data_IF_543097753860
#
_entry.id   IF_543097753860
#
_cell.length_a   1.000
_cell.length_b   1.000
_cell.length_c   1.000
_cell.angle_alpha   90.00
_cell.angle_beta   90.00
_cell.angle_gamma   90.00
#
_symmetry.space_group_name_H-M   'P 1'
#
loop_
_entity.id
_entity.type
_entity.pdbx_description
1 polymer ?
#
# COMPACT_ATOMS: atom_id res chain seq x y z
N UNK A 1 -15.25 8.73 -5.17
CA UNK A 1 -15.93 8.86 -3.41
C UNK A 1 -17.48 8.52 -3.31
N UNK A 2 -18.40 8.86 -3.75
CA UNK A 2 -19.80 8.63 -3.66
C UNK A 2 -20.37 7.18 -4.11
N UNK A 3 -19.57 7.08 -4.65
CA UNK A 3 -19.61 5.24 -4.59
C UNK A 3 -19.64 4.52 -3.95
N UNK A 4 -18.24 4.68 -3.39
CA UNK A 4 -17.73 3.88 -2.34
C UNK A 4 -18.56 3.83 -0.96
N UNK A 5 -18.90 5.52 -0.96
CA UNK A 5 -19.77 5.62 0.41
C UNK A 5 -21.37 5.21 0.58
N UNK A 6 -21.92 4.38 -0.68
CA UNK A 6 -22.93 3.98 -1.20
C UNK A 6 -22.99 2.52 -0.94
N UNK A 7 -22.05 1.83 -1.60
CA UNK A 7 -21.57 0.63 -1.41
C UNK A 7 -21.38 0.28 -0.21
N UNK A 8 -20.89 0.68 0.93
CA UNK A 8 -20.53 0.61 2.24
C UNK A 8 -21.79 0.95 3.02
N UNK A 9 -22.80 1.66 2.83
CA UNK A 9 -23.83 1.95 3.53
C UNK A 9 -25.23 0.86 2.75
N UNK A 10 -24.55 0.38 1.83
CA UNK A 10 -25.79 -0.64 1.42
C UNK A 10 -25.37 -2.24 2.06
N UNK A 11 -23.83 -2.44 2.40
CA UNK A 11 -23.32 -3.64 3.06
C UNK A 11 -23.99 -3.61 4.31
N UNK A 12 -23.87 -2.66 5.19
CA UNK A 12 -24.15 -2.95 6.44
C UNK A 12 -26.48 -2.98 6.39
N UNK A 13 -26.82 -2.91 5.19
CA UNK A 13 -28.42 -2.34 5.37
C UNK A 13 -28.61 -3.78 5.70
N UNK A 14 -30.36 -3.73 6.28
CA UNK A 14 -30.76 -4.85 6.70
C UNK A 14 -31.38 -5.92 5.28
N UNK A 15 -30.39 -7.09 5.59
CA UNK A 15 -30.55 -8.51 5.14
C UNK A 15 -29.33 -8.42 4.08
N UNK A 16 -28.15 -7.83 4.09
CA UNK A 16 -27.09 -7.47 3.23
C UNK A 16 -26.02 -7.46 4.15
N UNK A 17 -26.09 -7.53 5.66
CA UNK A 17 -25.18 -7.37 6.96
C UNK A 17 -24.49 -8.76 6.59
N UNK A 18 -25.03 -9.16 7.42
CA UNK A 18 -24.57 -10.64 7.57
C UNK A 18 -23.90 -11.47 6.04
N UNK A 19 -24.57 -11.56 4.97
CA UNK A 19 -23.69 -11.71 3.64
C UNK A 19 -22.93 -10.92 3.62
N UNK A 20 -22.27 -9.97 3.33
CA UNK A 20 -21.57 -9.15 2.86
C UNK A 20 -20.47 -8.30 4.47
N UNK A 21 -21.01 -8.32 5.22
CA UNK A 21 -20.31 -7.46 6.04
C UNK A 21 -19.36 -8.47 6.82
N UNK A 22 -20.11 -9.10 7.62
CA UNK A 22 -19.95 -10.57 8.29
C UNK A 22 -18.74 -11.03 7.58
N UNK A 23 -19.28 -11.54 6.50
CA UNK A 23 -18.49 -12.63 5.68
C UNK A 23 -17.01 -11.64 5.08
N UNK A 24 -16.58 -10.32 5.15
CA UNK A 24 -15.90 -9.80 5.43
C UNK A 24 -15.22 -9.76 6.60
N UNK A 25 -15.75 -9.68 7.39
CA UNK A 25 -14.74 -9.29 9.10
C UNK A 25 -14.24 -10.88 9.26
N UNK A 26 -14.82 -11.86 9.22
CA UNK A 26 -14.26 -13.65 8.89
C UNK A 26 -13.11 -13.32 8.21
N UNK A 27 -13.35 -12.48 6.98
CA UNK A 27 -11.82 -12.67 6.08
C UNK A 27 -10.83 -11.82 6.51
N UNK A 28 -11.39 -10.67 6.56
CA UNK A 28 -10.49 -9.97 7.61
C UNK A 28 -9.70 -10.45 8.69
N UNK A 29 -10.14 -11.69 9.73
CA UNK A 29 -9.49 -12.21 10.53
C UNK A 29 -8.62 -13.32 10.43
N UNK A 30 -8.80 -13.75 9.35
CA UNK A 30 -7.93 -15.10 8.01
C UNK A 30 -6.48 -13.87 8.24
N UNK A 31 -6.55 -12.88 7.41
CA UNK A 31 -5.46 -11.56 7.12
C UNK A 31 -4.55 -11.67 8.19
N UNK A 32 -5.17 -11.11 9.03
CA UNK A 32 -4.53 -10.70 10.21
C UNK A 32 -4.17 -11.70 10.59
N UNK A 33 -4.09 -13.09 11.03
CA UNK A 33 -3.61 -14.31 11.39
C UNK A 33 -2.43 -14.78 10.75
N UNK A 34 -2.48 -14.28 9.55
CA UNK A 34 -1.35 -14.58 8.39
C UNK A 34 -0.20 -14.29 8.16
N UNK A 35 -0.61 -12.12 8.88
CA UNK A 35 0.31 -11.84 8.54
C UNK A 35 0.76 -11.44 10.57
N UNK A 36 0.19 -11.66 11.36
CA UNK A 36 0.59 -12.03 12.68
C UNK A 36 1.31 -13.05 12.86
N UNK A 37 1.40 -14.31 12.15
CA UNK A 37 2.37 -15.37 12.04
C UNK A 37 3.80 -15.01 11.26
N UNK A 38 3.48 -14.50 9.94
CA UNK A 38 4.69 -13.97 9.33
C UNK A 38 5.49 -13.41 10.08
N UNK A 39 5.24 -12.08 11.31
CA UNK A 39 5.38 -11.22 11.75
C UNK A 39 6.19 -11.88 12.92
N UNK A 40 5.74 -13.20 13.62
CA UNK A 40 6.38 -13.76 14.50
C UNK A 40 7.98 -14.03 14.21
N UNK A 41 8.31 -14.69 13.00
CA UNK A 41 8.87 -15.50 11.97
C UNK A 41 10.11 -13.93 11.72
N UNK A 42 9.75 -12.78 11.17
CA UNK A 42 10.37 -11.77 10.37
C UNK A 42 10.05 -10.40 10.56
N UNK A 43 10.83 -9.62 11.32
CA UNK A 43 11.15 -8.18 11.28
C UNK A 43 9.68 -7.30 10.57
N UNK A 44 9.98 -7.71 9.49
CA UNK A 44 9.11 -7.14 8.48
C UNK A 44 8.99 -7.84 7.25
N UNK A 45 8.11 -7.38 6.50
CA UNK A 45 7.71 -8.03 5.15
C UNK A 45 7.82 -7.06 3.97
N UNK A 46 8.88 -7.16 3.26
CA UNK A 46 9.03 -6.26 2.06
C UNK A 46 8.17 -6.34 0.52
N UNK A 47 7.55 -5.71 0.11
CA UNK A 47 6.35 -5.73 -1.08
C UNK A 47 6.72 -4.48 -2.12
N UNK A 48 6.39 -4.57 -3.24
CA UNK A 48 6.26 -3.42 -3.99
C UNK A 48 4.82 -2.55 -3.40
N UNK A 49 5.29 -1.20 -3.11
CA UNK A 49 4.33 -0.07 -3.13
C UNK A 49 2.85 -0.45 -4.18
N UNK A 50 3.00 -0.53 -5.42
CA UNK A 50 2.19 -0.78 -6.39
C UNK A 50 2.48 -1.73 -7.42
N UNK A 51 1.39 -2.52 -7.70
CA UNK A 51 1.79 -3.79 -8.57
C UNK A 51 2.06 -3.00 -10.08
N UNK A 52 2.00 -1.66 -10.30
CA UNK A 52 1.88 -0.88 -11.94
C UNK A 52 2.95 0.63 -11.51
N UNK A 53 3.67 0.79 -12.53
CA UNK A 53 4.09 1.72 -12.56
C UNK A 53 3.17 3.40 -12.53
N UNK A 54 3.52 4.34 -12.35
CA UNK A 54 2.95 5.20 -11.81
C UNK A 54 2.41 5.94 -13.51
N UNK A 55 1.40 5.58 -13.86
CA UNK A 55 0.85 6.65 -14.98
C UNK A 55 0.56 7.77 -15.23
N UNK A 56 0.08 8.14 -16.81
CA UNK A 56 -0.20 9.54 -17.17
C UNK A 56 -1.33 10.00 -16.47
N UNK A 57 -1.39 11.05 -16.74
CA UNK A 57 -2.86 11.59 -16.22
C UNK A 57 -4.30 11.37 -16.99
N UNK A 58 -4.59 11.38 -16.56
CA UNK A 58 -5.86 10.72 -17.51
C UNK A 58 -6.27 9.06 -17.59
N UNK A 59 -5.31 8.32 -17.43
CA UNK A 59 -5.13 7.10 -17.77
C UNK A 59 -6.31 6.22 -17.25
N UNK A 60 -6.10 6.48 -16.03
CA UNK A 60 -6.87 5.34 -14.34
C UNK A 60 -8.36 5.86 -14.17
N UNK A 61 -8.75 6.83 -15.29
CA UNK A 61 -10.21 7.46 -14.86
C UNK A 61 -11.13 6.88 -15.92
N UNK A 62 -10.94 6.16 -17.17
CA UNK A 62 -11.81 5.37 -17.83
C UNK A 62 -11.51 3.77 -17.58
N UNK A 63 -10.64 3.14 -16.75
CA UNK A 63 -10.92 2.33 -16.18
C UNK A 63 -10.47 1.75 -14.90
N UNK A 64 -11.77 1.75 -14.36
CA UNK A 64 -11.84 1.43 -12.88
C UNK A 64 -11.22 -0.14 -12.14
N UNK A 65 -10.96 -1.07 -13.05
CA UNK A 65 -9.95 -2.40 -12.66
C UNK A 65 -8.62 -1.78 -12.36
N UNK A 66 -8.56 -1.34 -13.71
CA UNK A 66 -6.96 -0.69 -13.15
C UNK A 66 -6.62 0.21 -11.79
N UNK A 67 -7.49 1.06 -11.98
CA UNK A 67 -7.78 1.60 -10.68
C UNK A 67 -7.84 0.89 -9.20
N UNK A 68 -8.48 0.24 -9.40
CA UNK A 68 -8.23 -0.50 -8.40
C UNK A 68 -7.28 -1.75 -8.25
N UNK A 69 -6.89 -2.35 -8.90
CA UNK A 69 -5.28 -3.05 -9.35
C UNK A 69 -4.29 -1.99 -8.78
N UNK A 70 -4.27 -0.71 -8.51
CA UNK A 70 -3.28 -0.07 -8.48
C UNK A 70 -2.82 0.30 -6.55
N UNK A 71 -4.21 -0.14 -6.36
CA UNK A 71 -3.94 -0.23 -4.83
C UNK A 71 -4.09 -1.57 -4.05
N UNK A 72 -3.98 -2.63 -4.89
CA UNK A 72 -4.06 -3.86 -4.13
C UNK A 72 -3.03 -4.80 -3.45
N UNK A 73 -1.96 -3.66 -3.31
CA UNK A 73 -0.67 -4.32 -1.97
C UNK A 73 -0.91 -3.45 -0.91
N UNK A 74 -1.50 -2.20 -0.85
CA UNK A 74 -1.84 -1.15 0.15
C UNK A 74 -3.26 -1.63 0.87
N UNK A 75 -4.36 -1.97 -0.11
CA UNK A 75 -5.35 -2.17 0.63
C UNK A 75 -5.37 -3.31 1.42
N UNK A 76 -4.66 -4.61 1.24
CA UNK A 76 -4.23 -5.64 2.61
C UNK A 76 -3.57 -5.24 3.48
N UNK A 77 -2.99 -4.08 3.71
CA UNK A 77 -2.15 -3.40 5.00
C UNK A 77 -3.08 -2.50 5.91
N UNK A 78 -3.94 -1.86 4.85
CA UNK A 78 -5.26 -1.34 5.60
C UNK A 78 -6.46 -2.29 6.16
N UNK A 79 -6.24 -3.12 5.65
CA UNK A 79 -7.28 -4.55 6.01
C UNK A 79 -6.95 -5.01 7.28
N UNK A 80 -5.66 -5.47 7.59
CA UNK A 80 -5.04 -5.71 8.65
C UNK A 80 -5.00 -4.57 9.43
N UNK A 81 -4.36 -3.74 9.35
CA UNK A 81 -4.10 -2.70 10.45
C UNK A 81 -3.26 -2.46 10.76
N UNK A 82 -2.48 -2.86 10.08
CA UNK A 82 -0.85 -3.07 10.34
C UNK A 82 -0.19 -1.59 9.98
N UNK A 83 1.23 -0.84 10.69
CA UNK A 83 1.88 -0.28 10.20
C UNK A 83 2.90 -0.10 8.86
N UNK A 84 2.95 0.42 7.80
CA UNK A 84 3.75 0.20 6.80
C UNK A 84 4.75 1.80 6.51
N UNK A 85 5.88 1.25 6.13
CA UNK A 85 6.62 2.48 5.66
C UNK A 85 6.83 2.18 4.25
N UNK A 86 6.59 3.13 3.31
CA UNK A 86 7.15 3.59 1.80
C UNK A 86 7.97 4.11 1.73
N UNK A 87 9.10 3.43 0.99
CA UNK A 87 10.13 4.36 0.30
C UNK A 87 10.87 4.03 -1.13
N UNK A 88 11.15 4.98 -1.74
CA UNK A 88 11.86 5.02 -2.89
C UNK A 88 12.85 3.73 -3.17
N UNK A 89 13.07 2.87 -4.02
CA UNK A 89 13.45 1.48 -4.10
C UNK A 89 14.42 1.64 -5.66
N UNK A 90 14.15 2.77 -6.43
CA UNK A 90 14.86 2.90 -7.94
C UNK A 90 13.62 3.61 -8.86
N UNK A 91 14.16 3.59 -10.14
CA UNK A 91 13.31 3.75 -11.30
C UNK A 91 13.40 2.83 -12.30
N UNK A 92 12.22 3.14 -12.85
CA UNK A 92 12.12 2.57 -14.47
C UNK A 92 13.36 2.35 -15.44
N UNK A 93 13.22 2.25 -16.62
CA UNK A 93 14.22 3.15 -18.09
C UNK A 93 13.50 3.56 -18.44
N UNK A 94 12.08 4.28 -18.05
CA UNK A 94 12.05 5.92 -18.82
C UNK A 94 12.01 7.06 -17.61
N UNK A 95 12.84 6.61 -16.11
CA UNK A 95 13.14 7.48 -14.98
C UNK A 95 12.04 7.85 -14.40
N UNK A 96 10.94 6.76 -14.66
CA UNK A 96 9.66 6.96 -13.09
C UNK A 96 10.37 6.30 -12.11
N UNK A 97 9.60 6.89 -10.59
CA UNK A 97 9.60 6.36 -9.42
C UNK A 97 9.18 5.16 -9.36
N UNK A 98 10.13 4.09 -8.22
CA UNK A 98 9.68 2.90 -8.46
C UNK A 98 9.39 2.80 -6.41
N UNK A 99 8.09 2.40 -5.85
CA UNK A 99 8.35 2.46 -4.84
C UNK A 99 8.09 0.98 -3.72
N UNK A 100 8.75 0.79 -2.67
CA UNK A 100 8.50 -0.46 -1.59
C UNK A 100 7.82 -0.20 -0.62
N UNK A 101 7.63 -1.18 0.42
CA UNK A 101 6.71 -0.76 1.19
C UNK A 101 7.25 -1.87 2.13
N UNK A 102 7.50 -1.39 3.54
CA UNK A 102 7.85 -2.87 4.69
C UNK A 102 6.61 -2.56 5.66
N UNK A 103 6.11 -3.45 5.28
CA UNK A 103 5.01 -3.83 6.93
C UNK A 103 5.11 -4.20 7.83
N UNK A 104 5.55 -3.75 9.29
CA UNK A 104 5.95 -4.14 10.18
C UNK A 104 4.50 -4.85 11.02
N UNK A 105 4.83 -5.24 12.80
CA UNK A 105 4.20 -5.24 14.02
C UNK A 105 3.01 -4.69 13.84
N UNK A 106 2.03 -4.55 14.58
CA UNK A 106 1.56 -3.43 14.89
C UNK A 106 2.06 -2.33 16.55
N UNK A 107 2.67 -1.50 16.10
CA UNK A 107 2.86 -0.33 16.98
C UNK A 107 4.42 -1.14 16.92
N UNK A 108 4.91 -1.07 16.11
CA UNK A 108 6.26 -1.42 15.71
C UNK A 108 6.97 -0.27 14.57
N UNK A 109 6.64 1.07 14.50
CA UNK A 109 7.19 2.50 13.45
C UNK A 109 8.52 2.32 13.80
N UNK A 110 9.16 2.49 15.36
CA UNK A 110 10.53 2.54 15.33
C UNK A 110 11.29 1.58 14.61
N UNK A 111 10.84 0.04 14.58
CA UNK A 111 11.89 -0.74 13.82
C UNK A 111 11.37 -1.00 12.27
N UNK A 112 10.45 -0.05 11.74
CA UNK A 112 10.07 0.34 10.11
C UNK A 112 11.12 1.37 9.73
N UNK A 113 11.21 2.36 11.02
CA UNK A 113 12.07 3.41 10.38
C UNK A 113 13.39 3.36 10.44
N UNK A 114 14.21 2.21 11.26
CA UNK A 114 15.72 1.83 11.78
C UNK A 114 15.65 1.03 10.27
N UNK A 115 15.32 -0.12 9.57
CA UNK A 115 15.14 -0.77 8.48
C UNK A 115 15.39 0.23 7.65
N UNK A 116 14.23 1.42 7.25
CA UNK A 116 13.94 2.55 6.41
C UNK A 116 15.60 3.13 6.23
N UNK A 117 16.29 3.54 7.59
CA UNK A 117 16.94 4.49 7.53
C UNK A 117 18.23 3.47 7.36
N UNK A 118 18.33 2.24 7.42
CA UNK A 118 19.71 1.56 6.78
C UNK A 118 19.40 0.92 5.47
N UNK A 119 18.88 0.94 5.31
CA UNK A 119 18.35 1.18 3.76
C UNK A 119 19.14 2.17 2.67
N UNK A 120 18.22 3.38 3.37
CA UNK A 120 19.06 4.79 2.97
C UNK A 120 20.09 5.17 3.11
N UNK A 121 21.24 4.37 4.38
CA UNK A 121 22.09 4.32 4.33
C UNK A 121 23.41 3.94 3.14
N UNK A 122 22.89 3.24 2.66
CA UNK A 122 23.54 2.75 1.47
C UNK A 122 22.66 2.86 0.23
N UNK A 123 21.75 3.27 -0.25
CA UNK A 123 21.05 4.05 -1.37
C UNK A 123 21.04 5.45 -1.33
N UNK A 124 20.89 6.00 -2.71
CA UNK A 124 20.52 7.58 -2.74
C UNK A 124 18.99 7.93 -3.18
N UNK A 125 18.30 6.64 -3.18
CA UNK A 125 17.13 7.31 -4.14
C UNK A 125 16.24 8.06 -3.65
N UNK A 126 16.31 8.16 -2.49
CA UNK A 126 15.61 9.44 -1.62
C UNK A 126 15.78 10.47 -1.85
N UNK A 127 17.61 10.55 -2.46
CA UNK A 127 17.95 12.31 -2.76
C UNK A 127 17.74 12.33 -4.04
N UNK A 128 17.15 11.39 -4.87
CA UNK A 128 16.75 11.99 -6.33
C UNK A 128 15.40 12.74 -6.32
N UNK A 129 15.87 14.18 -7.20
CA UNK A 129 14.57 15.27 -7.46
C UNK A 129 13.99 14.39 -8.70
N UNK A 130 12.71 15.65 -9.25
CA UNK A 130 12.30 15.47 -10.97
C UNK A 130 12.98 16.51 -11.30
N UNK A 131 13.71 16.02 -12.70
CA UNK A 131 14.05 17.14 -13.33
C UNK A 131 13.14 18.58 -13.57
N UNK A 132 12.26 18.40 -13.47
CA UNK A 132 11.38 19.82 -13.37
C UNK A 132 11.85 21.09 -13.04
N UNK A 133 12.24 20.70 -11.25
CA UNK A 133 12.74 21.29 -10.44
C UNK A 133 13.72 21.97 -10.28
N UNK A 134 14.59 21.30 -10.63
CA UNK A 134 16.08 21.94 -11.55
C UNK A 134 16.26 22.75 -12.18
N UNK A 135 15.20 23.36 -12.59
CA UNK A 135 15.28 24.13 -14.45
C UNK A 135 14.40 25.76 -13.95
N UNK A 136 14.06 25.49 -12.68
CA UNK A 136 13.38 26.66 -12.04
C UNK A 136 14.52 27.48 -11.01
N UNK A 137 15.90 27.54 -11.23
CA UNK A 137 16.41 28.53 -10.63
C UNK A 137 17.48 29.68 -11.16
#
# INVERSE_FOLDING_TARGET
>A
SKRRIMTGAYALSSGYYDAYYKKAMKVRTLFVNEYSNLLKKYDAILSPTTPVMPTAFGDLLNDPVKNMMADLYTVTVNIVGLPALALPCGFSKGGLPIGMQLVGRMFSEDNLFSIGASYQSVTDWHMKKPPLIDSKV
#
